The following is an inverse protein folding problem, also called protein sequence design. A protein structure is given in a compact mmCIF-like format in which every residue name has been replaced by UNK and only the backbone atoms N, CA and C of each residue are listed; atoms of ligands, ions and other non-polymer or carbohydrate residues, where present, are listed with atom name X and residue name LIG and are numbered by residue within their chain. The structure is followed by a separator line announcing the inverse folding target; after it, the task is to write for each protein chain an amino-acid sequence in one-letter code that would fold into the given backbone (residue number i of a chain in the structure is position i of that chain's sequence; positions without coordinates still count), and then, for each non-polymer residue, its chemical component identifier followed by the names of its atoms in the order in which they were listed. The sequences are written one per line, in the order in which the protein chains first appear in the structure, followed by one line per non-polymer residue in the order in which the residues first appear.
data_IF_883123044589
#
_entry.id   IF_883123044589
#
_cell.length_a   1.000
_cell.length_b   1.000
_cell.length_c   1.000
_cell.angle_alpha   90.00
_cell.angle_beta   90.00
_cell.angle_gamma   90.00
#
_symmetry.space_group_name_H-M   'P 1'
#
loop_
_entity.id
_entity.type
_entity.pdbx_description
1 polymer ?
#
# COMPACT_ATOMS: atom_id res chain seq x y z
N UNK A 1 16.94 -36.08 63.52
CA UNK A 1 17.18 -34.91 64.07
C UNK A 1 18.17 -33.87 62.73
N UNK A 2 19.11 -34.50 62.71
CA UNK A 2 19.72 -34.41 61.59
C UNK A 2 19.57 -34.41 59.65
N UNK A 3 18.95 -35.44 60.14
CA UNK A 3 17.83 -36.08 58.48
C UNK A 3 16.86 -34.98 58.27
N UNK A 4 16.33 -34.79 59.16
CA UNK A 4 15.71 -33.28 58.83
C UNK A 4 15.90 -31.61 58.24
N UNK A 5 16.74 -31.61 59.10
CA UNK A 5 17.24 -30.50 58.54
C UNK A 5 17.91 -30.37 57.16
N UNK A 6 18.40 -31.57 56.80
CA UNK A 6 19.14 -31.56 55.25
C UNK A 6 18.33 -31.57 54.41
N UNK A 7 16.76 -32.16 54.65
CA UNK A 7 15.63 -32.05 53.79
C UNK A 7 14.83 -31.09 53.98
N UNK A 8 15.10 -30.45 54.87
CA UNK A 8 14.27 -28.76 54.71
C UNK A 8 14.92 -28.02 53.80
N UNK A 9 16.60 -27.40 54.51
CA UNK A 9 17.52 -27.24 53.32
C UNK A 9 17.49 -27.46 52.19
N UNK A 10 17.28 -28.84 51.91
CA UNK A 10 17.40 -29.15 49.81
C UNK A 10 15.96 -28.70 49.25
N UNK A 11 14.91 -28.70 50.34
CA UNK A 11 13.30 -28.63 50.09
C UNK A 11 13.58 -26.94 49.67
N UNK A 12 14.26 -26.38 50.44
CA UNK A 12 14.40 -24.34 50.23
C UNK A 12 15.06 -24.15 49.38
N UNK A 13 15.86 -24.92 48.78
CA UNK A 13 16.84 -24.64 47.57
C UNK A 13 16.21 -25.22 46.68
N UNK A 14 15.31 -25.98 46.31
CA UNK A 14 14.81 -26.85 44.87
C UNK A 14 13.77 -25.52 45.01
N UNK A 15 12.58 -25.10 46.02
CA UNK A 15 11.86 -23.79 45.64
C UNK A 15 12.54 -22.45 45.46
N UNK A 16 13.22 -22.00 45.61
CA UNK A 16 14.01 -20.97 45.21
C UNK A 16 15.02 -21.37 43.60
N UNK A 17 14.94 -21.77 43.32
CA UNK A 17 15.62 -22.68 42.07
C UNK A 17 14.85 -22.03 41.39
N UNK A 18 13.45 -22.76 41.57
CA UNK A 18 12.30 -23.22 40.34
C UNK A 18 11.50 -22.13 40.36
N UNK A 19 11.61 -21.40 40.69
CA UNK A 19 10.92 -19.59 40.87
C UNK A 19 12.32 -19.13 39.67
N UNK A 20 13.53 -19.52 40.11
CA UNK A 20 14.35 -18.70 38.75
C UNK A 20 14.33 -19.35 38.09
N UNK A 21 14.25 -20.64 37.26
CA UNK A 21 13.70 -21.18 36.04
C UNK A 21 12.55 -20.93 35.54
N UNK A 22 11.84 -20.75 35.92
CA UNK A 22 10.37 -20.25 35.63
C UNK A 22 10.40 -18.81 35.18
N UNK A 23 10.75 -17.54 35.77
CA UNK A 23 10.99 -16.45 35.30
C UNK A 23 12.04 -16.10 34.43
N UNK A 24 12.87 -17.07 34.15
CA UNK A 24 13.84 -16.88 33.28
C UNK A 24 13.49 -17.41 31.98
N UNK A 25 12.67 -18.77 31.55
CA UNK A 25 11.69 -19.42 30.81
C UNK A 25 10.29 -18.12 30.48
N UNK A 26 10.12 -17.28 31.54
CA UNK A 26 9.02 -16.92 30.87
C UNK A 26 9.48 -14.94 29.94
N UNK A 27 10.60 -14.68 31.16
CA UNK A 27 11.49 -13.67 30.06
C UNK A 27 11.86 -14.09 28.55
N UNK A 28 12.88 -15.57 28.60
CA UNK A 28 12.42 -16.10 27.30
C UNK A 28 11.85 -15.70 25.99
N UNK A 29 10.32 -16.45 26.84
CA UNK A 29 9.27 -16.83 26.10
C UNK A 29 8.19 -14.70 25.34
N UNK A 30 8.88 -14.32 26.22
CA UNK A 30 8.27 -12.73 26.16
C UNK A 30 9.36 -12.08 25.19
N UNK A 31 10.88 -12.43 25.27
CA UNK A 31 11.63 -11.71 24.50
C UNK A 31 11.26 -12.78 22.62
N UNK A 32 10.77 -13.94 22.68
CA UNK A 32 10.66 -14.38 21.05
C UNK A 32 9.28 -13.77 20.59
N UNK A 33 7.89 -13.72 21.90
CA UNK A 33 6.84 -13.39 21.40
C UNK A 33 6.85 -11.50 21.06
N UNK A 34 7.87 -10.79 21.27
CA UNK A 34 8.02 -9.60 21.49
C UNK A 34 8.65 -9.51 19.77
N UNK A 35 9.92 -10.47 19.44
CA UNK A 35 10.65 -10.66 18.04
C UNK A 35 9.81 -11.21 17.04
N UNK A 36 8.86 -11.78 17.33
CA UNK A 36 7.43 -12.31 16.90
C UNK A 36 6.68 -11.03 16.60
N UNK A 37 5.97 -10.20 17.95
CA UNK A 37 5.68 -9.29 16.79
C UNK A 37 6.05 -8.16 16.57
N UNK A 38 7.39 -7.99 16.69
CA UNK A 38 7.76 -6.76 15.66
C UNK A 38 8.45 -7.42 14.28
N UNK A 39 8.76 -8.81 14.07
CA UNK A 39 8.56 -9.21 13.03
C UNK A 39 7.13 -9.53 11.87
N UNK A 40 6.15 -9.83 12.57
CA UNK A 40 4.76 -10.13 12.02
C UNK A 40 4.53 -7.83 12.04
N UNK A 41 4.91 -7.36 12.34
CA UNK A 41 4.62 -5.55 12.41
C UNK A 41 5.95 -5.49 11.47
N UNK A 42 6.26 -6.21 10.68
CA UNK A 42 6.94 -6.03 9.07
C UNK A 42 5.84 -5.25 8.61
N UNK A 43 5.64 -3.41 8.58
CA UNK A 43 5.15 -2.69 7.97
C UNK A 43 5.27 -2.94 6.48
N UNK A 44 4.88 -3.77 5.83
CA UNK A 44 4.94 -3.68 4.20
C UNK A 44 6.19 -2.93 3.37
N UNK A 45 7.15 -3.89 3.24
CA UNK A 45 8.23 -3.55 2.95
C UNK A 45 8.83 -5.28 2.20
N UNK A 46 8.71 -5.44 0.93
CA UNK A 46 9.33 -5.97 0.13
C UNK A 46 10.10 -7.48 0.02
N UNK A 47 9.17 -8.26 -0.33
CA UNK A 47 9.28 -9.95 -0.46
C UNK A 47 10.52 -9.95 -1.56
N UNK A 48 11.47 -9.96 -1.42
CA UNK A 48 12.76 -10.76 -2.29
C UNK A 48 13.10 -10.54 -3.03
N UNK A 49 14.53 -10.12 -3.54
CA UNK A 49 15.92 -11.06 -3.81
C UNK A 49 16.35 -11.55 -3.37
N UNK A 50 17.29 -12.29 -3.22
CA UNK A 50 18.96 -12.80 -2.83
C UNK A 50 19.48 -12.16 -3.76
N UNK A 51 19.73 -11.13 -3.85
CA UNK A 51 21.38 -9.92 -4.67
C UNK A 51 22.61 -9.42 -3.64
N UNK A 52 23.46 -10.00 -3.79
CA UNK A 52 24.50 -9.50 -2.92
C UNK A 52 24.38 -8.71 -2.61
N UNK A 53 24.66 -8.00 -1.41
CA UNK A 53 24.49 -6.50 -0.60
C UNK A 53 25.34 -5.74 -0.84
N UNK A 54 25.06 -5.39 -2.02
CA UNK A 54 25.71 -3.59 -2.58
C UNK A 54 24.51 -2.75 -3.37
N UNK A 55 23.93 -2.05 -2.60
CA UNK A 55 23.26 -1.07 -3.30
C UNK A 55 22.33 -1.25 -3.34
N UNK A 56 21.05 -0.65 -2.79
CA UNK A 56 19.95 -0.21 -2.88
C UNK A 56 19.88 0.71 -2.91
N UNK A 57 20.34 1.60 -4.14
CA UNK A 57 20.69 3.00 -4.09
C UNK A 57 19.04 3.93 -3.48
N UNK A 58 18.62 4.37 -2.26
CA UNK A 58 17.20 4.83 -1.58
C UNK A 58 17.47 6.15 -2.69
N UNK A 59 17.70 6.47 -3.70
CA UNK A 59 17.16 7.63 -4.07
C UNK A 59 16.19 7.63 -4.58
N UNK A 60 14.65 8.23 -4.22
CA UNK A 60 13.59 8.65 -4.55
C UNK A 60 13.31 10.11 -4.59
N UNK A 61 12.91 10.17 -6.34
CA UNK A 61 12.45 12.25 -6.18
C UNK A 61 11.12 11.70 -6.95
N UNK A 62 10.05 12.65 -6.35
CA UNK A 62 8.74 12.97 -7.74
C UNK A 62 8.47 14.43 -7.53
N UNK A 63 8.35 14.53 -8.55
CA UNK A 63 7.54 16.17 -8.52
C UNK A 63 6.62 15.90 -9.82
N UNK A 64 5.46 17.01 -9.54
CA UNK A 64 4.47 16.81 -10.26
C UNK A 64 3.50 17.97 -10.42
N UNK A 65 3.43 18.79 -11.41
CA UNK A 65 2.51 20.32 -10.97
C UNK A 65 1.74 20.53 -12.85
N UNK A 66 0.92 20.24 -12.80
CA UNK A 66 0.04 20.59 -14.17
C UNK A 66 -0.91 21.61 -13.59
N UNK A 67 -1.31 22.82 -14.61
CA UNK A 67 -2.67 23.22 -15.11
C UNK A 67 -1.96 23.84 -16.19
N UNK A 68 -2.11 23.55 -17.52
CA UNK A 68 -1.78 24.30 -18.90
C UNK A 68 -3.40 24.12 -19.71
N UNK A 69 -3.71 25.43 -20.12
CA UNK A 69 -5.06 25.55 -21.22
C UNK A 69 -4.46 24.95 -21.95
N UNK A 70 -5.49 24.64 -22.83
CA UNK A 70 -5.05 23.51 -23.96
C UNK A 70 -4.97 24.45 -25.55
N UNK A 71 -5.02 25.73 -25.38
CA UNK A 71 -4.25 26.76 -26.02
C UNK A 71 -3.08 27.28 -25.98
N UNK A 72 -2.31 26.47 -25.19
CA UNK A 72 -0.90 27.34 -24.77
C UNK A 72 0.40 26.09 -25.18
N UNK A 73 0.78 25.97 -26.18
CA UNK A 73 1.78 24.87 -26.64
C UNK A 73 2.79 25.52 -26.00
N UNK A 74 3.40 25.16 -24.84
CA UNK A 74 4.60 24.60 -23.77
C UNK A 74 5.56 23.54 -24.77
N UNK A 75 6.56 23.98 -25.19
CA UNK A 75 7.65 22.83 -25.70
C UNK A 75 7.44 22.01 -24.31
N UNK A 76 7.60 20.71 -24.60
CA UNK A 76 7.80 19.45 -23.57
C UNK A 76 9.02 19.23 -23.71
N UNK A 77 10.09 19.93 -23.74
CA UNK A 77 11.40 19.27 -23.50
C UNK A 77 11.85 18.47 -22.08
N UNK A 78 12.27 17.48 -22.64
CA UNK A 78 12.67 16.58 -21.28
C UNK A 78 11.35 16.28 -20.14
N UNK A 79 10.07 16.43 -20.05
CA UNK A 79 9.07 16.50 -19.35
C UNK A 79 7.95 15.34 -20.20
N UNK A 80 6.67 14.70 -19.52
CA UNK A 80 5.86 14.67 -19.79
C UNK A 80 4.56 14.85 -19.06
N UNK A 81 3.44 14.92 -19.78
CA UNK A 81 2.09 15.91 -19.37
C UNK A 81 1.82 14.74 -18.20
N UNK A 82 1.06 15.32 -17.76
CA UNK A 82 0.21 14.04 -16.84
C UNK A 82 -0.63 13.27 -16.81
N UNK A 83 -1.45 13.62 -17.98
CA UNK A 83 -2.22 13.02 -18.51
C UNK A 83 -1.51 11.45 -19.35
N UNK A 84 -0.27 11.76 -20.14
CA UNK A 84 0.40 10.70 -20.52
C UNK A 84 0.68 9.69 -19.75
N UNK A 85 1.55 10.79 -19.05
CA UNK A 85 2.32 9.87 -17.45
C UNK A 85 1.09 8.81 -16.68
N UNK A 86 0.61 9.37 -16.31
CA UNK A 86 -0.89 8.68 -15.65
C UNK A 86 -1.49 7.81 -15.94
N UNK A 87 -1.69 7.79 -18.02
CA UNK A 87 -1.92 6.75 -18.89
C UNK A 87 -0.74 5.59 -18.86
N UNK A 88 0.42 5.93 -18.64
CA UNK A 88 1.73 4.95 -18.66
C UNK A 88 1.70 4.35 -17.69
N UNK A 89 1.88 4.94 -16.22
CA UNK A 89 1.47 4.21 -15.11
C UNK A 89 0.15 3.10 -14.84
N UNK A 90 -1.01 3.11 -15.51
CA UNK A 90 -2.19 2.55 -15.65
C UNK A 90 -1.98 1.34 -16.66
N UNK A 91 -1.52 1.44 -17.38
CA UNK A 91 -0.63 0.49 -18.49
C UNK A 91 -0.06 -0.66 -17.92
N UNK A 92 1.31 0.20 -16.98
CA UNK A 92 2.25 -0.72 -16.22
C UNK A 92 1.69 -1.70 -15.24
N UNK A 93 0.28 -0.73 -14.88
CA UNK A 93 0.18 -1.83 -13.58
C UNK A 93 -0.43 -3.06 -13.50
N UNK A 94 -0.08 -4.19 -12.66
CA UNK A 94 -0.16 -5.60 -13.11
C UNK A 94 -0.95 -6.45 -11.87
N UNK A 95 -0.71 -5.18 -10.61
CA UNK A 95 -1.62 -6.21 -9.22
C UNK A 95 -3.35 -5.42 -9.37
N UNK A 96 -2.82 -4.41 -8.21
CA UNK A 96 -3.56 -3.00 -8.38
C UNK A 96 -3.64 -2.09 -8.45
N UNK A 97 -4.31 -1.10 -8.56
CA UNK A 97 -4.75 0.59 -8.45
C UNK A 97 -5.83 1.12 -7.72
N UNK A 98 -5.25 2.11 -6.89
CA UNK A 98 -6.26 2.66 -6.12
C UNK A 98 -6.35 3.92 -6.26
N UNK A 99 -7.72 4.69 -6.32
CA UNK A 99 -7.60 6.19 -7.13
C UNK A 99 -8.64 6.61 -5.54
N UNK A 100 -8.62 7.63 -5.08
CA UNK A 100 -8.84 8.56 -4.32
C UNK A 100 -9.66 9.81 -4.59
N UNK A 101 -10.39 10.46 -4.87
CA UNK A 101 -10.83 11.54 -5.39
C UNK A 101 -12.78 11.93 -5.15
N UNK A 102 -12.48 13.12 -4.68
CA UNK A 102 -13.72 13.65 -4.08
C UNK A 102 -14.49 13.84 -4.95
N UNK A 103 -14.14 14.16 -6.10
CA UNK A 103 -15.09 14.53 -7.64
C UNK A 103 -15.24 13.47 -8.66
N UNK A 104 -15.52 12.72 -9.23
CA UNK A 104 -15.31 12.11 -10.18
C UNK A 104 -16.10 12.48 -11.79
N UNK A 105 -15.27 13.30 -12.78
CA UNK A 105 -16.12 13.98 -13.81
C UNK A 105 -15.66 13.61 -14.97
N UNK A 106 -15.51 12.65 -15.33
CA UNK A 106 -14.53 11.70 -16.52
C UNK A 106 -15.25 11.39 -18.10
N UNK A 107 -16.73 11.94 -17.81
CA UNK A 107 -17.96 11.64 -18.72
C UNK A 107 -18.43 13.36 -18.74
N UNK A 108 -17.79 14.01 -19.33
CA UNK A 108 -18.52 15.57 -19.81
C UNK A 108 -19.78 15.38 -20.95
N UNK A 109 -20.66 13.97 -21.13
CA UNK A 109 -21.44 14.03 -21.94
C UNK A 109 -22.99 15.24 -21.43
N UNK A 110 -22.65 15.73 -20.07
CA UNK A 110 -23.49 16.52 -19.56
C UNK A 110 -23.69 18.24 -19.70
N UNK A 111 -22.55 18.45 -20.06
CA UNK A 111 -22.44 19.61 -20.31
C UNK A 111 -22.54 20.40 -21.86
N UNK A 112 -23.42 21.14 -22.01
CA UNK A 112 -23.69 21.83 -23.07
C UNK A 112 -22.57 22.53 -23.97
N UNK A 113 -21.48 23.05 -23.44
CA UNK A 113 -20.48 22.78 -23.99
C UNK A 113 -18.95 22.27 -23.43
N UNK A 114 -18.81 20.91 -24.29
CA UNK A 114 -17.80 20.41 -23.73
C UNK A 114 -16.48 21.07 -23.55
N UNK A 115 -15.93 20.79 -22.34
CA UNK A 115 -14.24 21.75 -22.00
C UNK A 115 -13.43 20.83 -23.02
N UNK A 116 -12.64 21.26 -23.21
CA UNK A 116 -11.49 20.89 -24.49
C UNK A 116 -11.05 19.44 -23.84
N UNK A 117 -10.90 19.61 -22.51
CA UNK A 117 -10.31 18.59 -20.88
C UNK A 117 -11.45 17.23 -21.35
N UNK A 118 -12.32 17.73 -21.63
CA UNK A 118 -13.47 16.41 -21.61
C UNK A 118 -12.57 15.12 -21.64
N UNK A 119 -12.20 15.38 -23.39
CA UNK A 119 -12.01 13.68 -23.90
C UNK A 119 -11.05 13.54 -23.15
N UNK A 120 -10.07 14.16 -22.72
CA UNK A 120 -9.03 13.39 -22.09
C UNK A 120 -9.76 12.42 -20.70
N UNK A 121 -10.43 12.99 -19.80
CA UNK A 121 -11.31 12.27 -19.23
C UNK A 121 -12.12 10.90 -19.43
N UNK A 122 -12.49 10.75 -20.68
CA UNK A 122 -13.27 9.72 -21.04
C UNK A 122 -12.10 8.70 -21.89
N UNK A 123 -11.27 9.02 -21.86
CA UNK A 123 -9.74 8.51 -22.27
C UNK A 123 -9.68 7.77 -20.98
N UNK A 124 -9.38 8.93 -19.96
CA UNK A 124 -8.81 7.72 -18.28
C UNK A 124 -10.29 6.93 -17.92
N UNK A 125 -11.38 7.67 -18.64
CA UNK A 125 -12.66 6.50 -17.89
C UNK A 125 -11.85 5.24 -18.87
N UNK A 126 -11.63 5.15 -19.67
CA UNK A 126 -11.71 3.87 -20.22
C UNK A 126 -10.54 2.70 -20.35
N UNK A 127 -9.83 3.71 -20.06
CA UNK A 127 -8.47 2.73 -19.39
C UNK A 127 -8.65 2.02 -17.84
N UNK A 128 -9.70 2.81 -17.02
CA UNK A 128 -9.62 2.32 -16.13
C UNK A 128 -10.84 1.28 -15.77
N UNK A 129 -11.39 0.97 -17.29
CA UNK A 129 -12.24 -0.54 -17.11
C UNK A 129 -11.51 -1.23 -17.43
N UNK A 130 -10.86 -0.87 -18.55
CA UNK A 130 -9.67 -1.89 -19.06
C UNK A 130 -8.74 -2.53 -18.24
N UNK A 131 -8.47 -1.81 -16.93
CA UNK A 131 -7.46 -2.09 -16.17
C UNK A 131 -8.06 -3.76 -15.57
N UNK A 132 -9.41 -4.11 -15.16
CA UNK A 132 -10.08 -4.93 -14.67
C UNK A 132 -10.49 -6.04 -16.05
N UNK A 133 -10.17 -5.87 -17.03
CA UNK A 133 -9.99 -6.92 -17.72
C UNK A 133 -8.51 -7.13 -18.76
N UNK A 134 -7.95 -7.11 -17.64
CA UNK A 134 -6.31 -7.25 -17.57
C UNK A 134 -5.89 -8.31 -16.17
N UNK A 135 -6.92 -8.44 -15.35
CA UNK A 135 -7.30 -8.90 -14.02
C UNK A 135 -6.14 -7.84 -12.82
N UNK A 136 -6.36 -6.70 -12.87
CA UNK A 136 -5.64 -5.57 -12.13
C UNK A 136 -6.78 -5.32 -11.11
N UNK A 137 -6.50 -5.32 -10.14
CA UNK A 137 -7.77 -4.82 -8.98
C UNK A 137 -8.21 -3.45 -9.23
N UNK A 138 -9.13 -2.52 -9.47
CA UNK A 138 -9.15 -1.38 -9.09
C UNK A 138 -9.94 -1.56 -8.03
N UNK A 139 -9.67 -0.48 -7.16
CA UNK A 139 -10.43 0.24 -5.66
C UNK A 139 -10.33 1.74 -6.17
N UNK A 140 -12.09 2.62 -5.84
CA UNK A 140 -12.24 3.58 -6.20
C UNK A 140 -12.76 4.30 -4.80
N UNK A 141 -12.70 5.05 -3.92
CA UNK A 141 -13.07 5.77 -3.17
C UNK A 141 -13.23 7.45 -3.74
N UNK A 142 -14.69 7.68 -3.41
CA UNK A 142 -15.66 9.12 -3.71
C UNK A 142 -15.83 9.38 -2.48
N UNK A 143 -16.60 10.58 -2.18
CA UNK A 143 -17.04 11.24 -1.70
C UNK A 143 -18.27 11.17 -2.04
N UNK A 144 -18.52 11.76 -3.43
CA UNK A 144 -19.76 11.66 -3.80
C UNK A 144 -20.17 10.08 -4.88
N UNK A 145 -20.93 9.46 -4.39
CA UNK A 145 -21.02 8.08 -4.31
C UNK A 145 -22.17 7.87 -6.02
N UNK A 146 -22.56 8.76 -6.48
CA UNK A 146 -23.94 8.78 -7.19
C UNK A 146 -23.61 9.71 -8.69
N UNK A 147 -22.25 8.58 -9.36
CA UNK A 147 -22.12 9.06 -10.79
C UNK A 147 -22.09 8.47 -11.70
N UNK A 148 -22.41 8.70 -12.96
CA UNK A 148 -22.40 7.46 -13.64
C UNK A 148 -20.97 6.75 -14.26
N UNK A 149 -20.27 7.56 -13.64
CA UNK A 149 -18.38 6.91 -13.65
C UNK A 149 -18.59 5.87 -12.80
N UNK A 150 -18.87 6.17 -11.34
CA UNK A 150 -18.56 5.45 -10.55
C UNK A 150 -19.55 3.93 -10.94
N UNK A 151 -20.55 4.37 -11.65
CA UNK A 151 -21.67 3.33 -11.76
C UNK A 151 -20.66 2.11 -12.91
N UNK A 152 -20.14 3.00 -13.85
CA UNK A 152 -19.52 2.27 -15.11
C UNK A 152 -17.97 1.41 -14.34
N UNK A 153 -17.17 2.59 -13.66
CA UNK A 153 -16.50 1.05 -12.82
C UNK A 153 -16.76 -0.02 -12.50
N UNK A 154 -17.46 0.31 -11.30
CA UNK A 154 -17.95 -0.62 -10.56
C UNK A 154 -18.83 -2.04 -11.11
N UNK A 155 -19.63 -1.66 -12.32
CA UNK A 155 -20.34 -2.51 -13.06
C UNK A 155 -18.53 -3.87 -13.39
N UNK A 156 -17.84 -3.20 -13.82
CA UNK A 156 -16.69 -3.98 -14.42
C UNK A 156 -15.67 -4.52 -13.69
N UNK A 157 -15.98 -4.61 -12.05
CA UNK A 157 -15.03 -5.06 -10.74
C UNK A 157 -15.61 -6.06 -10.77
N UNK A 158 -14.93 -7.38 -10.87
CA UNK A 158 -15.79 -8.74 -10.58
C UNK A 158 -14.21 -9.29 -10.28
#
# INVERSE_FOLDING_TARGET
YSESYVFASSSCFLQSQHKCIVIFALVCCCAVLIALIFSAVDVWGDDEDNIDGAKCRRSCRVVLVENIPEDLSIPYKDTVSLATGLRELLDQAHRSVEIVSPWWALNSTEYESKPPQAKQGQILLHQLMRLQSRSVRLRVVSELSNSSELKALSQNGK
#
